data_IF_181645748942
#
_entry.id   IF_181645748942
#
_cell.length_a   1.000
_cell.length_b   1.000
_cell.length_c   1.000
_cell.angle_alpha   90.00
_cell.angle_beta   90.00
_cell.angle_gamma   90.00
#
_symmetry.space_group_name_H-M   'P 1'
#
loop_
_entity.id
_entity.type
_entity.pdbx_description
1 polymer ?
#
# COMPACT_ATOMS: atom_id res chain seq x y z
N UNK A 1 -3.30 14.60 20.37
CA UNK A 1 -1.78 14.91 20.01
C UNK A 1 -2.38 16.06 18.82
N UNK A 2 -1.26 17.36 18.83
CA UNK A 2 -1.76 18.26 18.12
C UNK A 2 -1.51 18.18 17.09
N UNK A 3 -2.27 18.03 15.76
CA UNK A 3 -1.70 18.00 14.11
C UNK A 3 -0.62 19.26 14.08
N UNK A 4 0.05 18.75 12.73
CA UNK A 4 1.16 19.89 12.71
C UNK A 4 0.34 21.03 11.32
N UNK A 5 0.68 22.47 11.15
CA UNK A 5 0.23 23.03 10.56
C UNK A 5 0.57 22.93 8.94
N UNK A 6 -0.47 22.31 8.00
CA UNK A 6 0.10 22.48 6.90
C UNK A 6 0.11 23.76 5.95
N UNK A 7 -0.14 24.94 6.07
CA UNK A 7 0.39 26.36 5.77
C UNK A 7 0.75 27.27 6.88
N UNK A 8 1.86 27.41 6.73
CA UNK A 8 2.76 28.49 7.51
C UNK A 8 3.89 29.34 6.72
N UNK A 9 3.92 29.36 5.40
CA UNK A 9 4.96 29.63 4.46
C UNK A 9 3.66 31.46 4.38
N UNK A 10 4.13 32.76 3.96
CA UNK A 10 4.10 33.66 3.74
C UNK A 10 4.01 33.37 2.25
N UNK A 11 2.90 34.57 1.35
CA UNK A 11 2.74 34.68 -0.20
C UNK A 11 4.11 34.67 -0.95
N UNK A 12 5.32 35.37 -0.36
CA UNK A 12 6.33 35.53 -0.76
C UNK A 12 7.56 34.15 -0.89
N UNK A 13 7.28 33.49 0.16
CA UNK A 13 7.78 32.19 0.68
C UNK A 13 7.57 30.32 0.26
N UNK A 14 5.95 30.87 0.01
CA UNK A 14 4.95 29.77 -0.86
C UNK A 14 5.48 29.11 -2.14
N UNK A 15 5.45 27.79 -1.73
CA UNK A 15 5.80 26.73 -2.62
C UNK A 15 4.54 27.27 -3.68
N UNK A 16 3.73 27.53 -3.81
CA UNK A 16 2.68 28.01 -4.92
C UNK A 16 2.75 29.27 -5.15
N UNK A 17 4.18 30.09 -5.16
CA UNK A 17 4.45 31.32 -6.21
C UNK A 17 4.15 31.80 -7.25
N UNK A 18 4.56 30.12 -8.11
CA UNK A 18 4.87 30.31 -9.42
C UNK A 18 3.58 29.81 -10.33
N UNK A 19 2.50 28.57 -9.02
CA UNK A 19 1.74 28.16 -9.91
C UNK A 19 0.75 28.12 -8.52
N UNK A 20 -0.34 29.19 -9.01
CA UNK A 20 -1.33 29.28 -7.53
C UNK A 20 -2.04 27.59 -7.69
N UNK A 21 -2.32 27.31 -6.39
CA UNK A 21 -2.67 26.44 -5.93
C UNK A 21 -4.01 26.15 -6.40
N UNK A 22 -5.03 27.23 -6.42
CA UNK A 22 -5.97 27.11 -6.89
C UNK A 22 -6.46 26.65 -8.38
N UNK A 23 -5.01 26.96 -9.53
CA UNK A 23 -5.06 26.24 -11.02
C UNK A 23 -4.35 24.96 -10.64
N UNK A 24 -3.86 24.50 -10.07
CA UNK A 24 -3.27 23.35 -9.93
C UNK A 24 -4.57 22.32 -9.20
N UNK A 25 -5.10 22.69 -8.58
CA UNK A 25 -6.52 21.84 -8.28
C UNK A 25 -7.46 21.97 -9.36
N UNK A 26 -7.84 23.28 -10.20
CA UNK A 26 -8.58 22.91 -10.90
C UNK A 26 -7.93 21.98 -12.31
N UNK A 27 -6.54 22.14 -12.67
CA UNK A 27 -6.20 20.82 -13.47
C UNK A 27 -6.25 19.90 -12.81
N UNK A 28 -6.44 19.14 -11.87
CA UNK A 28 -6.72 17.93 -11.11
C UNK A 28 -7.75 17.46 -11.06
N UNK A 29 -8.99 18.41 -11.14
CA UNK A 29 -10.18 18.45 -11.28
C UNK A 29 -10.88 18.23 -12.72
N UNK A 30 -9.83 18.90 -13.59
CA UNK A 30 -10.28 18.21 -14.89
C UNK A 30 -9.63 17.20 -15.46
N UNK A 31 -8.80 16.89 -15.09
CA UNK A 31 -8.40 15.38 -14.67
C UNK A 31 -8.98 14.26 -14.68
N UNK A 32 -9.35 14.28 -13.13
CA UNK A 32 -10.33 13.12 -12.86
C UNK A 32 -11.81 13.13 -13.83
N UNK A 33 -12.20 14.38 -14.14
CA UNK A 33 -13.28 14.10 -15.15
C UNK A 33 -13.13 13.67 -16.73
N UNK A 34 -11.67 13.46 -16.97
CA UNK A 34 -11.98 13.28 -18.28
C UNK A 34 -11.17 11.46 -17.97
N UNK A 35 -10.79 11.11 -16.77
CA UNK A 35 -10.20 9.58 -16.70
C UNK A 35 -11.09 8.82 -15.63
N UNK A 36 -12.31 9.19 -15.13
CA UNK A 36 -13.24 8.94 -13.93
C UNK A 36 -11.79 8.41 -12.63
N UNK A 37 -10.75 9.14 -12.31
CA UNK A 37 -9.88 9.64 -11.64
C UNK A 37 -8.91 8.62 -11.63
N UNK A 38 -8.59 7.96 -12.49
CA UNK A 38 -7.61 6.91 -12.77
C UNK A 38 -6.53 7.31 -14.08
N UNK A 39 -5.53 7.90 -13.98
CA UNK A 39 -5.07 9.03 -14.82
C UNK A 39 -4.38 8.14 -15.83
N UNK A 40 -3.37 7.07 -15.22
CA UNK A 40 -2.70 6.00 -15.40
C UNK A 40 -3.18 4.14 -15.07
N UNK A 41 -3.48 3.50 -15.68
CA UNK A 41 -3.36 1.79 -15.44
C UNK A 41 -2.15 1.74 -14.10
N UNK A 42 -2.51 0.46 -13.14
CA UNK A 42 -1.75 -0.05 -12.27
C UNK A 42 -0.20 -0.51 -12.67
N UNK A 43 0.72 -0.01 -12.20
CA UNK A 43 1.75 -0.07 -12.68
C UNK A 43 2.89 -0.42 -11.37
N UNK A 44 3.96 -1.38 -11.60
CA UNK A 44 5.35 -1.87 -10.86
C UNK A 44 6.13 -1.93 -11.45
N UNK A 45 7.39 -1.11 -10.38
CA UNK A 45 8.36 -0.87 -10.75
C UNK A 45 9.90 -1.61 -10.11
N UNK A 46 10.33 -2.74 -10.81
CA UNK A 46 11.38 -3.88 -10.26
C UNK A 46 12.25 -3.17 -9.85
N UNK A 47 12.96 -3.31 -8.12
CA UNK A 47 13.52 -2.73 -7.66
C UNK A 47 15.39 -3.11 -8.26
N UNK A 48 15.21 -4.59 -8.91
CA UNK A 48 16.75 -4.69 -9.48
C UNK A 48 17.33 -4.03 -10.57
N UNK A 49 16.40 -3.28 -10.80
CA UNK A 49 16.71 -2.22 -12.21
C UNK A 49 17.63 -1.29 -11.31
N UNK A 50 17.21 -0.69 -10.31
CA UNK A 50 18.07 0.26 -9.46
C UNK A 50 19.34 -0.29 -8.58
N UNK A 51 19.95 -1.43 -8.81
CA UNK A 51 20.93 -2.06 -8.29
C UNK A 51 22.19 -1.10 -8.02
N UNK A 52 22.40 -0.12 -9.22
CA UNK A 52 23.33 0.74 -8.74
C UNK A 52 23.24 1.58 -7.96
N UNK A 53 22.36 1.98 -7.04
CA UNK A 53 22.02 2.67 -6.02
C UNK A 53 22.44 2.20 -4.75
N UNK A 54 22.68 1.27 -5.01
CA UNK A 54 23.55 0.09 -3.42
C UNK A 54 25.17 0.28 -4.05
N UNK A 55 25.79 0.46 -3.01
CA UNK A 55 27.29 0.20 -2.50
C UNK A 55 27.90 0.82 -1.40
N UNK A 56 27.23 1.33 -0.53
CA UNK A 56 28.48 2.46 0.68
C UNK A 56 27.38 2.64 1.81
N UNK A 57 27.49 1.32 2.49
CA UNK A 57 27.18 1.61 4.57
C UNK A 57 26.25 0.57 4.85
N UNK A 58 24.84 0.05 3.89
CA UNK A 58 23.72 0.15 4.47
C UNK A 58 24.09 -1.79 4.51
N UNK A 59 23.38 -2.31 5.41
CA UNK A 59 23.31 -3.97 5.85
C UNK A 59 22.25 -4.35 4.94
N UNK A 60 20.91 -3.39 4.95
CA UNK A 60 19.77 -4.03 3.96
C UNK A 60 19.82 -3.95 2.50
N UNK A 61 19.91 -5.29 2.09
CA UNK A 61 19.62 -4.93 0.02
C UNK A 61 18.26 -4.02 0.29
N UNK A 62 18.59 -3.30 -1.12
CA UNK A 62 17.04 -2.05 -1.56
C UNK A 62 15.53 -2.60 -1.24
N UNK A 63 15.62 -4.37 -2.02
CA UNK A 63 14.22 -5.28 -2.01
C UNK A 63 13.72 -6.18 -0.54
N UNK A 64 15.33 -5.71 0.20
CA UNK A 64 14.46 -6.20 1.70
C UNK A 64 13.98 -4.90 2.62
N UNK A 65 14.63 -3.91 2.28
CA UNK A 65 14.12 -2.65 3.10
C UNK A 65 12.66 -2.24 2.63
N UNK A 66 12.47 -2.24 1.52
CA UNK A 66 11.26 -2.27 0.65
C UNK A 66 10.00 -3.09 1.21
N UNK A 67 10.15 -4.26 1.21
CA UNK A 67 9.63 -5.81 1.69
C UNK A 67 9.49 -5.37 3.82
N UNK A 68 10.74 -5.00 4.40
CA UNK A 68 10.30 -4.51 5.57
C UNK A 68 9.25 -3.69 5.70
N UNK A 69 9.57 -2.63 5.40
CA UNK A 69 8.83 -1.38 5.30
C UNK A 69 7.44 -1.55 4.92
N UNK A 70 7.11 -1.85 3.48
CA UNK A 70 5.71 -2.81 3.57
C UNK A 70 4.90 -3.26 4.47
N UNK A 71 5.83 -4.10 4.85
CA UNK A 71 5.15 -4.84 5.93
C UNK A 71 4.63 -4.15 7.09
N UNK A 72 5.32 -3.32 7.97
CA UNK A 72 5.15 -2.40 9.00
C UNK A 72 4.23 -1.64 8.16
N UNK A 73 3.89 -0.87 7.38
CA UNK A 73 3.35 -0.39 6.50
C UNK A 73 1.68 -0.73 6.61
N UNK A 74 1.88 -2.10 6.16
CA UNK A 74 0.41 -2.99 6.13
C UNK A 74 0.26 -3.56 7.57
N UNK A 75 0.88 -3.50 8.73
CA UNK A 75 0.51 -4.35 9.99
C UNK A 75 -0.09 -3.02 10.49
N UNK A 76 0.41 -1.96 10.53
CA UNK A 76 -0.36 0.06 10.73
C UNK A 76 -1.63 0.19 10.32
N UNK A 77 -2.03 -0.12 8.76
CA UNK A 77 -3.17 -0.13 8.59
C UNK A 77 -4.25 -1.17 8.84
N UNK A 78 -5.02 -1.40 10.07
CA UNK A 78 -5.76 -1.98 11.11
C UNK A 78 -7.63 -1.59 10.69
N UNK A 79 -7.31 -0.92 9.23
CA UNK A 79 -9.48 -1.01 9.36
C UNK A 79 -9.41 -1.07 7.71
N UNK A 80 -10.50 -1.13 7.31
CA UNK A 80 -10.97 -0.80 5.74
C UNK A 80 -10.85 0.98 5.82
N UNK A 81 -10.80 1.29 3.94
CA UNK A 81 -10.91 3.01 3.98
C UNK A 81 -10.10 3.36 4.04
N UNK A 82 -10.32 4.57 2.96
CA UNK A 82 -8.83 5.53 3.00
C UNK A 82 -8.22 6.22 4.18
N UNK A 83 -8.70 6.32 5.54
CA UNK A 83 -8.59 6.61 6.25
C UNK A 83 -7.67 5.79 7.31
N UNK A 84 -7.61 4.38 7.16
CA UNK A 84 -6.26 3.42 7.67
C UNK A 84 -5.32 3.27 6.49
N UNK A 85 -4.38 4.37 5.74
CA UNK A 85 -3.57 3.99 4.85
C UNK A 85 -2.23 4.72 5.47
N UNK A 86 -1.56 3.95 6.06
CA UNK A 86 0.09 3.74 6.29
C UNK A 86 1.23 4.07 5.55
N UNK A 87 2.05 4.37 5.58
CA UNK A 87 3.46 4.45 4.87
C UNK A 87 4.43 4.45 5.94
N UNK A 88 5.87 3.77 5.28
CA UNK A 88 6.82 3.60 6.52
C UNK A 88 8.47 3.38 5.78
N UNK A 89 9.38 4.00 6.67
CA UNK A 89 10.64 4.30 6.27
C UNK A 89 11.13 3.34 6.83
N UNK A 90 12.79 2.50 6.76
CA UNK A 90 13.32 2.35 7.64
C UNK A 90 14.96 3.24 7.60
N UNK A 91 15.09 3.62 9.01
CA UNK A 91 16.36 4.44 9.16
C UNK A 91 17.32 3.12 9.71
N UNK A 92 18.72 3.21 8.88
CA UNK A 92 19.78 2.26 9.53
C UNK A 92 20.63 2.73 10.42
N UNK A 93 20.97 2.68 11.73
CA UNK A 93 21.82 2.70 12.32
C UNK A 93 23.07 1.80 12.34
N UNK A 94 24.38 2.71 12.13
CA UNK A 94 25.55 2.22 12.08
C UNK A 94 25.98 2.17 13.52
N UNK A 95 25.82 2.99 13.98
CA UNK A 95 26.50 2.78 15.45
C UNK A 95 25.71 3.28 16.88
N UNK A 96 24.77 2.56 17.97
CA UNK A 96 25.05 1.01 17.60
C UNK A 96 23.79 0.86 16.46
N UNK A 97 24.79 -0.70 15.88
CA UNK A 97 23.89 -1.32 14.74
C UNK A 97 22.09 -1.69 15.22
N UNK A 98 21.34 -0.57 14.62
CA UNK A 98 20.28 -0.64 14.75
C UNK A 98 19.17 -0.40 14.01
N UNK A 99 18.10 -1.13 13.89
CA UNK A 99 16.84 -0.04 12.83
C UNK A 99 15.70 1.14 13.49
N UNK A 100 15.49 1.79 12.99
CA UNK A 100 14.00 2.70 13.02
C UNK A 100 12.67 2.53 12.24
N UNK A 101 11.99 1.83 12.83
CA UNK A 101 10.86 1.87 11.65
C UNK A 101 9.60 3.16 11.77
N UNK A 102 10.16 4.07 10.72
CA UNK A 102 9.35 5.36 10.93
C UNK A 102 7.64 5.23 10.39
N UNK A 103 6.86 5.36 11.06
CA UNK A 103 5.31 5.59 10.06
C UNK A 103 5.30 7.03 10.24
N UNK A 104 3.96 7.67 9.28
CA UNK A 104 3.37 8.26 8.76
C UNK A 104 1.99 8.10 8.66
N UNK A 105 1.06 7.99 8.73
CA UNK A 105 -0.29 8.29 8.28
C UNK A 105 -1.29 9.31 8.53
N UNK A 106 -2.69 9.26 7.88
CA UNK A 106 -3.78 10.57 8.08
C UNK A 106 -4.36 10.82 9.17
N UNK A 107 -4.72 9.70 10.19
CA UNK A 107 -5.69 9.98 11.29
C UNK A 107 -5.51 9.39 12.74
N UNK A 108 -5.96 8.18 12.34
CA UNK A 108 -6.33 7.54 13.42
C UNK A 108 -5.32 6.17 13.33
N UNK A 109 -5.27 5.97 12.28
CA UNK A 109 -4.62 4.44 12.28
C UNK A 109 -3.32 3.88 13.56
N UNK A 110 -2.88 5.27 13.81
CA UNK A 110 -1.91 4.81 14.91
C UNK A 110 -2.35 4.96 16.37
N UNK A 111 -3.62 4.98 17.00
CA UNK A 111 -3.93 4.76 18.35
C UNK A 111 -3.05 4.40 18.98
N UNK A 112 -3.15 4.66 20.15
CA UNK A 112 -1.87 3.84 20.88
C UNK A 112 -2.44 2.47 21.54
N UNK A 113 -2.99 1.76 21.28
CA UNK A 113 -3.48 0.17 20.88
C UNK A 113 -2.91 -0.26 19.38
N UNK A 114 -2.74 0.70 18.92
CA UNK A 114 -1.94 0.08 17.51
C UNK A 114 -0.77 0.26 17.89
N UNK A 115 -0.47 1.23 18.36
CA UNK A 115 1.01 1.42 18.84
C UNK A 115 1.70 0.28 19.81
N UNK A 116 1.05 0.37 20.86
CA UNK A 116 0.96 -1.26 21.90
C UNK A 116 0.95 -2.70 21.07
N UNK A 117 0.60 -3.00 20.22
CA UNK A 117 0.30 -4.15 19.07
C UNK A 117 1.88 -4.10 18.52
N UNK A 118 1.86 -3.04 17.90
CA UNK A 118 3.26 -2.39 16.92
C UNK A 118 4.45 -2.79 18.07
N UNK A 119 4.39 -2.42 19.38
CA UNK A 119 5.79 -3.02 20.03
C UNK A 119 5.58 -4.01 20.82
N UNK A 120 4.54 -4.71 20.71
CA UNK A 120 4.61 -6.03 20.94
C UNK A 120 5.07 -6.79 20.48
N UNK A 121 5.01 -6.57 18.93
CA UNK A 121 4.94 -7.35 17.42
C UNK A 121 6.82 -7.43 17.35
N UNK A 122 7.17 -5.82 17.62
CA UNK A 122 8.84 -5.95 17.64
C UNK A 122 9.46 -6.57 18.55
N UNK A 123 8.93 -6.63 20.11
CA UNK A 123 9.66 -7.21 20.96
C UNK A 123 9.66 -8.54 21.18
N UNK A 124 8.36 -8.89 19.64
CA UNK A 124 8.78 -10.52 19.58
C UNK A 124 9.60 -10.80 18.80
N UNK A 125 10.13 -9.96 17.33
CA UNK A 125 10.94 -10.30 16.30
C UNK A 125 12.72 -9.85 17.29
N UNK A 126 12.34 -9.47 17.80
CA UNK A 126 13.93 -9.08 18.81
C UNK A 126 14.41 -10.17 19.34
N UNK A 127 13.38 -10.58 19.93
CA UNK A 127 13.68 -12.54 20.49
C UNK A 127 13.91 -13.89 20.10
N UNK A 128 13.80 -13.86 18.88
CA UNK A 128 13.85 -14.98 17.56
C UNK A 128 15.10 -15.39 17.37
N UNK A 129 14.98 -16.58 17.78
CA UNK A 129 16.24 -17.83 17.67
C UNK A 129 16.17 -18.95 16.26
N UNK A 130 16.82 -19.07 16.11
CA UNK A 130 16.85 -20.33 15.12
C UNK A 130 16.24 -21.55 15.62
N UNK A 131 16.69 -22.23 16.90
CA UNK A 131 15.64 -22.92 17.51
C UNK A 131 14.72 -23.25 17.56
N UNK A 132 14.01 -21.56 18.12
CA UNK A 132 12.17 -21.55 18.39
C UNK A 132 11.57 -21.01 17.35
N UNK A 133 11.81 -20.96 15.63
CA UNK A 133 11.68 -20.34 14.97
C UNK A 133 10.11 -20.66 14.29
N UNK A 134 9.75 -21.48 13.97
CA UNK A 134 8.23 -22.32 14.17
C UNK A 134 7.15 -21.60 15.17
N UNK A 135 7.75 -21.60 15.99
CA UNK A 135 6.58 -21.18 17.51
C UNK A 135 6.57 -20.13 17.79
N UNK A 136 7.72 -18.97 17.12
CA UNK A 136 8.10 -17.38 16.88
C UNK A 136 7.22 -17.03 15.86
N UNK A 137 7.13 -17.54 14.91
CA UNK A 137 6.18 -17.66 13.56
C UNK A 137 4.51 -17.56 14.08
N UNK A 138 4.30 -18.67 14.40
CA UNK A 138 3.26 -18.93 14.93
C UNK A 138 2.36 -18.14 15.82
N UNK A 139 3.37 -17.19 16.89
CA UNK A 139 3.18 -16.35 18.02
C UNK A 139 2.45 -14.86 17.21
N UNK A 140 3.92 -14.58 16.65
CA UNK A 140 3.86 -13.47 15.84
C UNK A 140 2.47 -13.57 15.15
N UNK A 141 2.16 -14.78 14.02
CA UNK A 141 1.40 -14.23 13.64
C UNK A 141 0.25 -14.34 13.86
N UNK A 142 -0.11 -15.26 14.96
CA UNK A 142 -1.46 -14.94 15.91
C UNK A 142 -1.80 -13.46 16.40
N UNK A 143 -0.57 -12.97 17.09
CA UNK A 143 -0.74 -11.36 17.36
C UNK A 143 -1.39 -10.59 16.18
N UNK A 144 -0.45 -10.92 14.97
CA UNK A 144 -1.30 -9.78 13.94
C UNK A 144 -2.50 -9.76 13.55
N UNK A 145 -2.93 -11.77 13.80
CA UNK A 145 -4.57 -12.39 13.39
C UNK A 145 -5.42 -11.18 14.20
N UNK A 146 -5.08 -10.91 15.26
CA UNK A 146 -5.88 -10.53 16.20
C UNK A 146 -6.42 -9.29 16.29
N UNK A 147 -4.96 -8.54 15.91
CA UNK A 147 -5.01 -6.88 15.94
C UNK A 147 -5.54 -6.70 14.62
N UNK A 148 -5.46 -8.02 13.59
CA UNK A 148 -6.54 -7.35 12.87
C UNK A 148 -8.01 -7.72 12.12
N UNK A 149 -8.52 -8.82 13.37
CA UNK A 149 -9.19 -9.47 12.93
C UNK A 149 -10.80 -8.75 12.32
N UNK A 150 -10.88 -7.66 12.50
CA UNK A 150 -12.09 -6.79 12.18
C UNK A 150 -12.11 -6.68 10.59
N UNK A 151 -10.81 -6.16 10.24
CA UNK A 151 -10.20 -6.15 8.80
C UNK A 151 -10.15 -7.23 7.85
N UNK A 152 -9.66 -8.44 8.89
CA UNK A 152 -10.05 -9.77 7.83
C UNK A 152 -11.34 -10.27 7.89
N UNK A 153 -12.37 -10.21 8.56
CA UNK A 153 -13.86 -10.23 8.63
C UNK A 153 -14.23 -9.07 7.37
N UNK A 154 -13.71 -7.98 7.45
CA UNK A 154 -14.21 -7.09 6.23
C UNK A 154 -14.23 -7.70 4.55
N UNK A 155 -12.54 -7.90 4.72
CA UNK A 155 -11.47 -8.75 3.47
C UNK A 155 -12.70 -10.17 3.64
N UNK A 156 -13.25 -10.75 4.02
CA UNK A 156 -13.56 -12.21 3.74
C UNK A 156 -15.04 -11.72 3.25
N UNK A 157 -15.60 -10.20 3.55
CA UNK A 157 -16.90 -9.81 3.87
C UNK A 157 -17.97 -10.78 4.15
N UNK A 158 -17.56 -11.39 5.28
CA UNK A 158 -17.99 -12.23 6.01
C UNK A 158 -19.23 -11.62 6.74
N UNK A 159 -20.03 -13.09 7.19
CA UNK A 159 -21.51 -12.37 7.80
C UNK A 159 -21.49 -12.30 9.25
N UNK A 160 -19.99 -12.36 9.65
CA UNK A 160 -19.65 -12.05 10.88
C UNK A 160 -19.33 -10.12 11.05
N UNK A 161 -18.90 -9.62 9.81
CA UNK A 161 -18.60 -8.47 9.79
C UNK A 161 -19.54 -7.54 9.83
N UNK A 162 -19.35 -6.26 11.29
CA UNK A 162 -20.22 -5.09 11.41
C UNK A 162 -19.70 -4.22 10.10
N UNK A 163 -20.37 -3.82 9.48
CA UNK A 163 -20.44 -2.75 8.20
C UNK A 163 -20.00 -1.50 9.43
N UNK A 164 -19.21 -1.10 8.58
CA UNK A 164 -19.26 0.29 9.20
C UNK A 164 -20.38 1.42 8.19
N UNK A 165 -20.74 2.54 8.65
CA UNK A 165 -21.85 3.45 8.42
C UNK A 165 -21.83 3.68 7.10
N UNK A 166 -20.16 4.58 6.85
CA UNK A 166 -19.96 5.24 5.59
C UNK A 166 -19.97 4.05 4.29
N UNK A 167 -20.17 2.56 4.58
CA UNK A 167 -20.29 1.05 3.94
C UNK A 167 -21.57 1.07 3.66
N UNK A 168 -22.03 1.00 4.51
CA UNK A 168 -24.05 0.35 4.64
C UNK A 168 -24.35 0.42 3.57
N UNK A 169 -24.65 1.03 2.11
CA UNK A 169 -24.73 1.47 0.91
C UNK A 169 -24.28 -0.07 -0.11
N UNK A 170 -23.20 -0.33 0.93
CA UNK A 170 -22.23 -1.73 -0.44
C UNK A 170 -22.80 -2.92 -0.29
N UNK A 171 -24.20 -3.57 -0.80
CA UNK A 171 -24.08 -4.89 -0.73
C UNK A 171 -23.13 -5.42 -1.34
N UNK A 172 -22.59 -6.46 -0.90
CA UNK A 172 -21.57 -7.63 -1.25
C UNK A 172 -21.88 -9.19 -0.45
N UNK A 173 -22.10 -10.07 -1.14
CA UNK A 173 -21.84 -11.41 -0.32
C UNK A 173 -20.69 -11.62 -0.16
N UNK A 174 -20.63 -12.83 1.39
CA UNK A 174 -19.69 -13.27 1.51
C UNK A 174 -18.72 -13.90 0.65
N UNK A 175 -17.50 -13.74 0.55
CA UNK A 175 -15.94 -13.93 -0.31
C UNK A 175 -16.24 -15.24 -1.02
N UNK A 176 -16.57 -16.53 0.08
CA UNK A 176 -16.38 -17.93 -0.24
C UNK A 176 -17.45 -17.87 -1.77
N UNK A 177 -18.65 -17.17 -1.61
CA UNK A 177 -19.45 -17.21 -3.02
C UNK A 177 -19.03 -16.66 -4.18
N UNK A 178 -17.84 -15.89 -3.88
CA UNK A 178 -16.66 -16.04 -5.45
C UNK A 178 -16.28 -17.27 -6.05
N UNK A 179 -16.49 -18.04 -5.40
CA UNK A 179 -15.04 -19.07 -5.74
C UNK A 179 -15.81 -20.15 -7.36
N UNK A 180 -17.09 -20.51 -6.84
CA UNK A 180 -18.47 -20.55 -8.05
C UNK A 180 -18.10 -19.82 -9.46
N UNK A 181 -17.62 -18.65 -9.37
CA UNK A 181 -17.32 -17.99 -10.29
C UNK A 181 -15.67 -18.18 -11.20
N UNK A 182 -14.65 -18.40 -10.15
CA UNK A 182 -13.34 -18.61 -10.42
C UNK A 182 -13.43 -20.50 -10.70
N UNK A 183 -13.93 -21.05 -10.44
CA UNK A 183 -14.43 -22.97 -10.72
C UNK A 183 -14.80 -22.59 -12.35
N UNK A 184 -15.99 -21.51 -12.60
CA UNK A 184 -16.46 -21.73 -13.62
C UNK A 184 -15.24 -21.54 -14.92
N UNK A 185 -15.03 -19.81 -14.31
CA UNK A 185 -13.52 -19.35 -15.07
C UNK A 185 -12.26 -20.36 -15.67
N UNK A 186 -11.65 -21.02 -15.03
CA UNK A 186 -11.11 -22.12 -14.91
C UNK A 186 -10.93 -22.40 -16.38
N UNK A 187 -12.86 -23.01 -17.04
CA UNK A 187 -13.13 -24.01 -18.06
C UNK A 187 -13.08 -23.02 -19.57
N UNK A 188 -12.55 -21.72 -19.44
CA UNK A 188 -12.48 -21.14 -20.76
C UNK A 188 -10.82 -20.61 -20.95
N UNK A 189 -9.98 -20.93 -19.41
CA UNK A 189 -8.68 -20.28 -19.81
C UNK A 189 -7.68 -21.43 -20.01
N UNK A 190 -8.45 -22.76 -19.58
CA UNK A 190 -7.54 -23.69 -20.06
C UNK A 190 -8.28 -24.91 -21.27
N UNK A 191 -7.35 -25.73 -22.14
CA UNK A 191 -7.94 -26.26 -23.10
C UNK A 191 -8.37 -27.71 -22.70
N UNK A 192 -9.02 -28.36 -23.63
CA UNK A 192 -9.09 -30.14 -23.81
C UNK A 192 -7.99 -30.92 -23.24
N UNK A 193 -6.68 -30.01 -23.96
CA UNK A 193 -5.64 -30.89 -24.12
C UNK A 193 -4.65 -30.61 -22.52
N UNK A 194 -5.06 -29.34 -21.46
CA UNK A 194 -4.34 -29.44 -20.72
C UNK A 194 -5.37 -30.38 -19.34
N UNK A 195 -6.14 -31.21 -19.42
CA UNK A 195 -7.01 -31.47 -19.28
C UNK A 195 -6.70 -32.32 -17.18
N UNK A 196 -4.64 -32.49 -17.30
CA UNK A 196 -4.18 -32.45 -15.94
C UNK A 196 -4.16 -31.57 -15.36
N UNK A 197 -3.40 -30.09 -15.83
CA UNK A 197 -3.42 -29.23 -14.83
C UNK A 197 -4.55 -28.23 -14.75
N UNK A 198 -5.80 -28.39 -15.65
CA UNK A 198 -7.25 -27.77 -15.10
C UNK A 198 -7.86 -28.39 -14.48
N UNK A 199 -7.51 -29.68 -13.74
CA UNK A 199 -8.16 -30.88 -12.64
C UNK A 199 -7.48 -30.24 -11.93
N UNK A 200 -5.94 -30.18 -11.78
CA UNK A 200 -5.79 -29.66 -10.36
C UNK A 200 -5.49 -28.39 -10.05
N UNK A 201 -6.06 -27.21 -10.83
CA UNK A 201 -6.43 -26.04 -10.71
C UNK A 201 -7.97 -25.95 -10.25
N UNK A 202 -8.59 -26.70 -11.07
CA UNK A 202 -10.64 -27.22 -10.00
C UNK A 202 -10.50 -27.67 -8.71
N UNK A 203 -9.54 -28.94 -8.47
CA UNK A 203 -9.06 -29.14 -6.59
C UNK A 203 -8.56 -28.31 -6.07
N UNK A 204 -7.67 -27.32 -6.17
CA UNK A 204 -7.00 -26.24 -5.32
C UNK A 204 -7.90 -25.83 -5.46
N UNK A 205 -8.88 -24.70 -5.69
CA UNK A 205 -10.31 -23.68 -6.19
C UNK A 205 -11.21 -24.56 -4.97
N UNK A 206 -11.32 -25.80 -5.35
CA UNK A 206 -12.45 -26.62 -4.82
C UNK A 206 -12.13 -26.37 -3.07
N UNK A 207 -10.75 -27.04 -2.75
CA UNK A 207 -10.64 -27.36 -1.40
C UNK A 207 -10.55 -26.24 -0.71
N UNK A 208 -9.94 -25.23 -1.20
CA UNK A 208 -9.94 -23.28 -0.78
C UNK A 208 -11.27 -23.14 -0.26
N UNK A 209 -12.47 -23.03 -1.05
CA UNK A 209 -13.52 -22.78 -1.48
C UNK A 209 -14.51 -23.62 -0.25
N UNK A 210 -14.11 -24.70 0.19
CA UNK A 210 -14.01 -25.30 1.69
C UNK A 210 -13.82 -25.12 2.57
N UNK A 211 -12.77 -24.39 3.15
CA UNK A 211 -11.63 -23.78 4.00
C UNK A 211 -12.82 -22.35 4.40
N UNK A 212 -12.92 -21.39 3.13
CA UNK A 212 -13.75 -20.46 3.43
C UNK A 212 -15.04 -21.02 3.85
N UNK A 213 -15.80 -21.83 3.63
CA UNK A 213 -17.19 -21.61 3.92
C UNK A 213 -17.23 -22.57 4.99
N UNK A 214 -16.33 -23.35 5.65
CA UNK A 214 -16.36 -23.43 7.04
C UNK A 214 -16.03 -22.82 7.60
N UNK A 215 -14.98 -21.66 7.35
CA UNK A 215 -15.16 -20.60 8.52
C UNK A 215 -16.35 -19.78 8.42
N UNK A 216 -17.35 -19.50 7.85
CA UNK A 216 -18.10 -18.97 7.84
C UNK A 216 -19.46 -19.79 8.63
N UNK A 217 -19.22 -21.25 8.76
CA UNK A 217 -20.55 -21.87 9.56
C UNK A 217 -19.81 -21.76 11.24
N UNK A 218 -18.67 -21.70 11.51
CA UNK A 218 -18.51 -21.03 13.02
C UNK A 218 -19.17 -20.10 13.28
N UNK A 219 -19.83 -19.97 14.53
CA UNK A 219 -20.19 -18.90 15.04
C UNK A 219 -19.64 -17.89 15.85
N UNK A 220 -20.07 -16.79 15.57
CA UNK A 220 -19.09 -15.76 15.80
C UNK A 220 -18.80 -15.66 17.62
N UNK A 221 -17.93 -15.36 17.95
CA UNK A 221 -17.28 -15.79 19.10
C UNK A 221 -16.93 -16.70 19.50
N UNK A 222 -17.27 -17.73 19.00
CA UNK A 222 -16.60 -19.49 19.50
C UNK A 222 -15.36 -19.51 19.43
N UNK A 223 -15.46 -20.55 20.38
CA UNK A 223 -13.70 -20.49 20.33
C UNK A 223 -12.60 -21.38 19.50
N UNK A 224 -13.71 -21.88 18.04
CA UNK A 224 -12.78 -22.09 16.91
C UNK A 224 -12.76 -21.09 16.05
N UNK A 225 -13.52 -19.76 15.96
CA UNK A 225 -13.63 -18.83 15.32
C UNK A 225 -11.96 -18.34 14.81
N UNK A 226 -11.42 -17.89 15.84
CA UNK A 226 -9.67 -17.79 15.59
C UNK A 226 -8.76 -18.99 14.99
N UNK A 227 -8.77 -19.88 15.79
CA UNK A 227 -8.24 -20.99 14.86
C UNK A 227 -8.30 -21.51 13.56
N UNK A 228 -10.39 -21.44 12.55
CA UNK A 228 -10.64 -21.39 11.59
C UNK A 228 -9.93 -20.31 10.52
N UNK A 229 -9.94 -19.28 11.22
CA UNK A 229 -9.41 -18.14 10.65
C UNK A 229 -7.92 -18.07 10.59
N UNK A 230 -6.94 -18.54 11.16
CA UNK A 230 -5.67 -19.16 10.79
C UNK A 230 -5.46 -19.95 9.90
N UNK A 231 -6.32 -21.03 9.99
CA UNK A 231 -6.46 -22.10 9.23
C UNK A 231 -6.25 -21.69 7.46
N UNK A 232 -7.76 -20.98 7.55
CA UNK A 232 -7.93 -20.11 6.22
C UNK A 232 -6.52 -18.80 5.38
N UNK A 233 -6.14 -18.62 6.24
CA UNK A 233 -5.47 -17.65 6.64
C UNK A 233 -4.08 -18.63 5.08
N UNK A 234 -3.57 -19.41 6.22
CA UNK A 234 -2.74 -20.14 5.88
C UNK A 234 -2.88 -21.04 4.53
N UNK A 235 -4.14 -21.24 4.31
CA UNK A 235 -4.81 -22.22 2.88
C UNK A 235 -4.48 -21.21 1.88
N UNK A 236 -4.57 -19.77 2.26
CA UNK A 236 -5.17 -19.08 1.36
C UNK A 236 -3.77 -18.67 0.65
N UNK A 237 -2.51 -18.10 1.71
CA UNK A 237 -1.26 -18.04 1.51
C UNK A 237 -0.50 -19.63 0.84
N UNK A 238 -0.79 -20.71 1.06
CA UNK A 238 -0.18 -21.95 0.40
C UNK A 238 -0.71 -21.91 -1.39
N UNK A 239 -2.35 -21.89 -1.32
CA UNK A 239 -2.89 -21.33 -2.84
C UNK A 239 -2.50 -20.52 -3.65
N UNK A 240 -1.80 -19.59 -3.14
CA UNK A 240 -1.38 -18.17 -4.09
C UNK A 240 -0.40 -18.52 -4.71
N UNK A 241 0.70 -19.42 -3.44
CA UNK A 241 1.84 -19.93 -3.62
C UNK A 241 2.40 -21.16 -4.99
N UNK A 242 1.08 -21.47 -5.30
CA UNK A 242 1.63 -22.86 -6.39
C UNK A 242 1.61 -22.18 -7.51
N UNK A 243 2.43 -23.32 -8.42
CA UNK A 243 2.38 -22.59 -9.65
C UNK A 243 1.49 -22.92 -10.83
N UNK A 244 0.70 -23.68 -10.57
CA UNK A 244 -0.57 -23.65 -11.49
C UNK A 244 -2.00 -22.97 -10.95
N UNK A 245 -1.66 -22.42 -9.85
CA UNK A 245 -2.45 -20.80 -9.01
C UNK A 245 -2.02 -19.50 -9.76
N UNK A 246 -0.83 -19.33 -10.01
CA UNK A 246 0.05 -18.19 -10.81
C UNK A 246 0.03 -18.55 -12.28
N UNK A 247 -0.06 -19.40 -12.76
CA UNK A 247 -0.69 -19.72 -14.10
C UNK A 247 -1.94 -19.58 -14.25
N UNK A 248 -3.03 -20.22 -13.57
CA UNK A 248 -4.27 -19.58 -13.56
C UNK A 248 -4.61 -18.36 -13.42
N UNK A 249 -4.08 -17.35 -12.87
CA UNK A 249 -4.04 -15.82 -12.62
C UNK A 249 -3.87 -15.37 -13.34
N UNK A 250 -2.22 -15.42 -13.92
CA UNK A 250 -1.78 -15.09 -15.33
C UNK A 250 -2.26 -14.89 -16.04
N UNK A 251 -3.26 -16.35 -17.23
CA UNK A 251 -3.60 -16.62 -18.40
C UNK A 251 -5.50 -16.05 -18.25
N UNK A 252 -5.80 -15.69 -16.60
CA UNK A 252 -7.03 -14.93 -16.31
C UNK A 252 -6.44 -13.49 -16.62
N UNK A 253 -5.86 -12.99 -16.17
CA UNK A 253 -5.56 -11.63 -17.06
C UNK A 253 -5.23 -11.55 -18.18
N UNK A 254 -4.36 -12.29 -18.88
CA UNK A 254 -3.91 -12.31 -20.73
C UNK A 254 -5.41 -12.27 -21.20
N UNK A 255 -6.61 -13.16 -20.61
CA UNK A 255 -7.59 -13.07 -21.32
C UNK A 255 -8.27 -11.67 -21.70
N UNK A 256 -7.73 -10.78 -21.04
CA UNK A 256 -8.66 -9.44 -21.54
C UNK A 256 -7.73 -8.53 -22.25
N UNK A 257 -8.16 -8.98 -23.51
CA UNK A 257 -7.95 -7.77 -24.44
C UNK A 257 -7.67 -6.40 -24.88
N UNK A 258 -8.90 -5.58 -23.95
CA UNK A 258 -9.22 -4.59 -24.08
C UNK A 258 -10.00 -3.99 -22.79
N UNK A 259 -11.10 -4.96 -21.98
CA UNK A 259 -11.61 -4.30 -20.67
C UNK A 259 -12.27 -5.84 -20.25
N UNK A 260 -12.19 -5.65 -19.47
CA UNK A 260 -12.58 -7.11 -18.58
C UNK A 260 -14.25 -7.28 -18.59
N UNK A 261 -14.73 -8.99 -18.93
CA UNK A 261 -16.40 -8.69 -18.52
C UNK A 261 -16.22 -8.58 -17.22
N UNK A 262 -17.47 -8.25 -17.04
CA UNK A 262 -17.54 -7.70 -15.35
C UNK A 262 -17.63 -9.44 -14.56
N UNK A 263 -17.96 -10.60 -14.72
CA UNK A 263 -17.65 -11.48 -14.41
C UNK A 263 -15.62 -11.87 -14.53
N UNK A 264 -14.73 -11.41 -15.22
CA UNK A 264 -13.67 -11.80 -15.30
C UNK A 264 -13.00 -10.61 -14.29
N UNK A 265 -13.73 -9.61 -14.46
CA UNK A 265 -13.40 -8.85 -13.44
C UNK A 265 -13.31 -9.28 -12.06
N UNK A 266 -14.32 -9.43 -11.93
CA UNK A 266 -14.77 -9.78 -10.22
C UNK A 266 -13.81 -11.67 -10.26
N UNK A 267 -13.76 -12.24 -11.09
CA UNK A 267 -12.68 -13.50 -10.53
C UNK A 267 -11.16 -13.14 -10.11
N UNK A 268 -11.07 -12.05 -11.30
CA UNK A 268 -9.35 -11.05 -10.82
C UNK A 268 -9.17 -10.31 -9.49
N UNK A 269 -10.43 -9.76 -9.28
CA UNK A 269 -10.77 -9.38 -8.02
C UNK A 269 -10.69 -10.65 -6.65
N UNK A 270 -11.57 -11.58 -7.11
CA UNK A 270 -11.36 -12.91 -5.86
C UNK A 270 -10.14 -13.02 -5.89
N UNK A 271 -8.97 -13.42 -6.97
CA UNK A 271 -7.97 -13.89 -6.79
C UNK A 271 -7.19 -13.00 -5.65
N UNK A 272 -7.02 -11.75 -6.13
CA UNK A 272 -6.53 -10.78 -5.69
C UNK A 272 -7.05 -10.22 -4.30
N UNK A 273 -7.87 -10.60 -3.95
CA UNK A 273 -8.26 -10.62 -2.28
C UNK A 273 -7.91 -11.86 -1.59
N UNK A 274 -7.80 -13.02 -2.06
CA UNK A 274 -7.05 -14.27 -1.61
C UNK A 274 -5.62 -14.14 -1.24
N UNK A 275 -4.83 -13.64 -2.30
CA UNK A 275 -3.38 -12.80 -1.64
C UNK A 275 -3.40 -11.35 -0.45
N UNK A 276 -4.23 -11.17 -0.64
CA UNK A 276 -4.35 -9.86 0.79
C UNK A 276 -4.24 -10.83 2.21
N UNK A 277 -5.47 -11.71 1.90
CA UNK A 277 -5.30 -12.39 3.45
C UNK A 277 -5.04 -13.58 3.37
N UNK A 278 -3.60 -14.29 2.40
CA UNK A 278 -2.73 -15.36 2.87
C UNK A 278 -1.23 -13.93 3.22
N UNK A 279 -1.52 -13.14 2.69
CA UNK A 279 -0.24 -12.07 3.14
C UNK A 279 0.00 -11.81 4.53
N UNK A 280 -1.08 -12.39 5.65
CA UNK A 280 -1.13 -12.43 6.92
C UNK A 280 -0.11 -13.06 7.51
N UNK A 281 -0.15 -14.61 6.61
CA UNK A 281 0.98 -15.89 7.07
C UNK A 281 2.39 -15.09 6.37
N UNK A 282 2.60 -14.37 5.53
CA UNK A 282 3.08 -14.07 4.30
C UNK A 282 4.35 -13.12 5.45
N UNK A 283 3.57 -12.13 5.81
CA UNK A 283 3.93 -10.47 6.70
C UNK A 283 4.98 -11.50 7.53
N UNK A 284 4.11 -12.43 8.64
CA UNK A 284 4.89 -13.42 10.04
C UNK A 284 6.22 -13.87 9.43
N UNK A 285 5.75 -14.60 8.95
CA UNK A 285 6.88 -15.39 7.96
C UNK A 285 8.28 -14.12 7.48
N UNK A 286 7.83 -13.52 6.61
CA UNK A 286 9.32 -12.53 6.16
C UNK A 286 9.57 -12.03 7.56
N UNK A 287 8.93 -11.24 8.42
CA UNK A 287 9.39 -10.52 9.19
C UNK A 287 10.35 -11.34 10.53
N UNK A 288 10.15 -12.74 10.44
CA UNK A 288 10.86 -13.51 11.36
C UNK A 288 12.28 -14.00 10.69
N UNK A 289 12.03 -14.25 9.46
CA UNK A 289 13.35 -14.56 8.20
C UNK A 289 14.19 -13.12 8.76
N UNK A 290 13.67 -11.86 8.23
CA UNK A 290 14.57 -10.96 8.31
C UNK A 290 15.23 -10.82 9.56
N UNK A 291 14.47 -11.04 10.90
CA UNK A 291 15.28 -10.71 12.15
C UNK A 291 16.46 -11.56 12.72
N UNK A 292 15.82 -12.79 11.76
CA UNK A 292 17.35 -13.96 11.43
C UNK A 292 18.00 -13.63 10.90
N UNK A 293 18.10 -13.52 9.44
CA UNK A 293 19.39 -12.74 9.21
C UNK A 293 19.53 -11.44 8.82
N UNK A 294 19.21 -11.00 9.79
CA UNK A 294 20.11 -9.51 9.94
C UNK A 294 20.06 -8.77 11.87
N UNK A 295 20.12 -9.89 12.28
CA UNK A 295 20.00 -10.19 13.81
C UNK A 295 20.36 -8.79 14.68
N UNK A 296 21.59 -8.46 13.82
CA UNK A 296 22.15 -6.83 14.79
C UNK A 296 21.75 -5.61 14.24
N UNK A 297 20.23 -5.76 13.48
CA UNK A 297 19.81 -4.44 12.99
C UNK A 297 18.16 -4.94 14.30
N UNK A 298 17.50 -6.01 14.60
CA UNK A 298 16.44 -6.50 14.96
C UNK A 298 16.59 -6.96 16.22
N UNK A 299 17.80 -8.16 17.13
CA UNK A 299 17.76 -8.19 18.46
C UNK A 299 18.09 -6.75 19.44
N UNK A 300 18.82 -6.11 18.86
CA UNK A 300 19.60 -4.92 19.81
C UNK A 300 19.05 -4.01 20.26
N UNK A 301 18.15 -3.28 19.22
CA UNK A 301 17.42 -1.95 19.90
C UNK A 301 16.49 -1.64 18.23
N UNK A 302 15.33 -2.64 17.82
CA UNK A 302 14.50 -1.92 17.08
C UNK A 302 13.97 -1.22 17.53
N UNK A 303 13.30 0.19 16.90
CA UNK A 303 12.60 1.02 17.37
C UNK A 303 11.65 1.46 16.70
N UNK A 304 10.34 2.26 17.13
CA UNK A 304 9.18 2.48 16.26
C UNK A 304 9.34 3.88 16.69
N UNK A 305 9.51 4.84 15.42
CA UNK A 305 8.78 6.56 15.46
C UNK A 305 8.00 6.91 14.69
N UNK A 306 7.07 7.46 15.12
CA UNK A 306 5.92 8.00 14.81
C UNK A 306 5.69 9.48 14.48
N UNK A 307 5.23 9.90 12.71
CA UNK A 307 4.77 11.32 12.76
C UNK A 307 3.50 11.92 12.70
N UNK A 308 3.78 13.21 13.38
CA UNK A 308 2.69 14.20 13.49
C UNK A 308 2.10 14.07 12.66
N UNK A 309 0.72 13.86 11.83
CA UNK A 309 -0.03 14.20 11.31
C UNK A 309 0.10 15.84 10.63
N UNK A 310 -0.16 15.91 9.57
CA UNK A 310 -0.74 17.36 9.53
C UNK A 310 -2.06 17.87 9.64
N UNK A 311 -2.78 18.90 9.45
CA UNK A 311 -3.76 19.48 9.40
C UNK A 311 -4.64 19.55 7.89
N UNK A 312 -5.87 18.95 7.85
CA UNK A 312 -6.51 19.30 6.38
C UNK A 312 -6.62 20.70 6.33
N UNK A 313 -6.79 21.12 4.66
CA UNK A 313 -6.56 22.28 4.55
C UNK A 313 -7.96 22.35 3.29
N UNK A 314 -8.75 23.39 4.16
CA UNK A 314 -9.92 23.38 3.15
C UNK A 314 -9.57 23.99 1.74
N UNK A 315 -10.61 23.59 1.01
CA UNK A 315 -10.56 23.51 -0.76
C UNK A 315 -12.54 23.88 -0.71
N UNK A 316 -12.46 24.87 -1.62
CA UNK A 316 -13.36 24.82 -2.46
C UNK A 316 -13.61 23.83 -3.95
N UNK A 317 -12.61 23.49 -4.21
CA UNK A 317 -12.09 23.36 -5.89
C UNK A 317 -11.90 21.85 -5.65
N UNK A 318 -12.73 20.96 -5.44
CA UNK A 318 -13.07 19.58 -6.18
C UNK A 318 -13.92 18.92 -6.75
N UNK A 319 -13.74 18.02 -7.34
CA UNK A 319 -14.42 17.03 -8.42
C UNK A 319 -15.76 16.91 -7.35
N UNK A 320 -15.97 16.51 -6.54
CA UNK A 320 -16.91 16.11 -5.58
C UNK A 320 -17.78 17.12 -4.69
N UNK A 321 -18.41 17.90 -4.69
CA UNK A 321 -19.34 18.35 -3.87
C UNK A 321 -19.03 17.96 -2.24
N UNK A 322 -18.45 16.85 -2.32
CA UNK A 322 -17.91 16.47 -0.42
C UNK A 322 -16.66 16.93 -0.46
N UNK A 323 -16.00 17.45 -1.78
CA UNK A 323 -14.36 16.83 -1.25
C UNK A 323 -14.04 18.37 -1.11
N UNK A 324 -14.15 18.67 0.43
CA UNK A 324 -14.28 20.01 0.50
C UNK A 324 -12.92 20.36 1.47
N UNK A 325 -12.32 19.30 1.64
CA UNK A 325 -10.73 19.15 2.21
C UNK A 325 -10.03 18.63 1.40
N UNK A 326 -8.69 19.27 1.77
CA UNK A 326 -7.48 18.69 1.00
C UNK A 326 -6.26 18.25 2.14
N UNK A 327 -5.52 16.99 1.84
CA UNK A 327 -4.85 16.38 2.91
C UNK A 327 -3.44 15.64 2.67
N UNK A 328 -2.31 15.79 3.44
CA UNK A 328 -1.02 15.79 2.90
C UNK A 328 -0.97 14.07 2.95
N UNK A 329 -0.83 13.12 2.29
CA UNK A 329 -0.42 11.86 2.49
C UNK A 329 0.58 11.43 3.13
N UNK A 330 0.70 10.07 3.77
CA UNK A 330 1.18 9.32 4.44
C UNK A 330 2.72 9.71 3.54
N UNK A 331 2.83 9.21 2.56
CA UNK A 331 4.49 9.09 1.68
C UNK A 331 4.86 10.66 1.67
N UNK A 332 4.35 11.70 1.30
CA UNK A 332 4.12 13.00 1.23
C UNK A 332 5.21 13.81 2.44
N UNK A 333 4.68 13.36 3.68
CA UNK A 333 4.79 13.48 5.31
C UNK A 333 6.04 13.15 5.41
N UNK A 334 6.24 11.21 4.97
CA UNK A 334 7.58 11.23 5.51
C UNK A 334 8.39 11.63 4.61
N UNK A 335 8.94 12.31 3.19
CA UNK A 335 9.55 12.95 2.56
C UNK A 335 9.80 14.05 2.87
N UNK A 336 8.86 14.94 3.26
CA UNK A 336 8.82 16.04 3.73
C UNK A 336 9.90 16.56 5.53
N UNK A 337 9.09 15.22 6.48
CA UNK A 337 9.81 15.29 7.87
C UNK A 337 11.67 14.94 7.39
N UNK A 338 11.93 13.78 6.11
CA UNK A 338 13.58 13.58 5.76
C UNK A 338 14.20 15.20 5.20
N UNK A 339 13.72 16.01 4.28
CA UNK A 339 14.09 16.68 3.67
C UNK A 339 14.09 17.58 4.96
N UNK A 340 13.40 17.97 6.01
CA UNK A 340 13.72 18.79 6.70
C UNK A 340 14.49 18.50 7.82
N UNK A 341 14.93 16.95 8.07
CA UNK A 341 15.87 16.70 9.38
C UNK A 341 17.53 17.14 8.24
N UNK A 342 17.65 16.33 6.87
CA UNK A 342 18.46 16.77 6.77
C UNK A 342 18.83 17.88 6.18
N UNK A 343 17.97 19.07 5.67
CA UNK A 343 18.26 20.56 5.43
C UNK A 343 18.65 21.09 6.83
N UNK A 344 18.00 21.31 7.88
CA UNK A 344 18.46 21.13 9.60
C UNK A 344 19.58 20.95 9.85
N UNK A 345 20.33 19.78 9.25
CA UNK A 345 21.60 18.93 9.87
C UNK A 345 22.78 19.39 8.79
N UNK A 346 22.74 20.44 8.18
CA UNK A 346 23.80 20.88 6.98
C UNK A 346 24.48 21.27 7.82
N UNK A 347 25.52 20.16 8.20
CA UNK A 347 27.02 20.22 8.58
C UNK A 347 27.34 18.97 9.94
N UNK A 348 26.14 18.40 10.36
CA UNK A 348 26.41 16.91 10.93
C UNK A 348 25.84 16.21 10.11
N UNK A 349 26.39 15.00 9.65
CA UNK A 349 25.66 13.65 8.90
C UNK A 349 24.89 12.91 10.24
N UNK A 350 23.59 12.85 9.69
CA UNK A 350 22.53 11.96 10.98
C UNK A 350 23.66 10.46 11.11
N UNK A 351 22.84 10.10 12.45
CA UNK A 351 23.45 9.22 13.20
C UNK A 351 22.96 7.66 12.37
N UNK A 352 21.89 7.82 11.06
CA UNK A 352 21.62 6.76 10.51
C UNK A 352 21.69 7.03 8.67
N UNK A 353 21.72 5.86 8.18
CA UNK A 353 21.60 6.18 6.86
C UNK A 353 20.30 6.06 6.27
N UNK A 354 20.13 7.27 5.10
CA UNK A 354 19.01 8.06 4.58
C UNK A 354 18.04 6.48 4.20
N UNK A 355 16.51 6.39 4.71
CA UNK A 355 16.05 5.53 3.60
C UNK A 355 15.76 5.80 2.10
N UNK A 356 16.06 4.47 1.67
CA UNK A 356 15.98 4.87 0.14
C UNK A 356 14.51 4.76 -0.42
N UNK A 357 13.57 4.24 0.44
CA UNK A 357 12.44 3.52 -0.30
C UNK A 357 11.32 3.91 0.73
N UNK A 358 9.95 4.03 0.60
CA UNK A 358 8.97 4.24 1.20
C UNK A 358 8.25 2.72 1.34
N UNK A 359 8.05 2.41 1.91
CA UNK A 359 6.46 1.07 2.27
C UNK A 359 5.41 1.76 2.51
N UNK A 360 4.66 0.99 1.44
CA UNK A 360 3.23 1.79 1.51
C UNK A 360 2.04 -0.02 2.04
N UNK A 361 1.28 0.44 2.71
CA UNK A 361 -0.36 -0.12 3.47
C UNK A 361 -0.97 -0.77 2.10
N UNK A 362 -0.91 0.41 0.86
CA UNK A 362 -1.65 0.63 -0.21
C UNK A 362 -0.63 1.11 -1.48
N UNK A 363 -0.86 0.80 -2.96
CA UNK A 363 0.16 1.34 -3.95
C UNK A 363 -0.03 2.58 -4.11
N UNK A 364 1.02 3.52 -4.09
CA UNK A 364 1.33 5.04 -4.62
C UNK A 364 -0.04 5.37 -4.93
N UNK A 365 -0.67 6.25 -4.61
CA UNK A 365 -1.99 6.79 -5.60
C UNK A 365 -1.49 8.03 -7.00
N UNK A 366 -1.59 8.49 -7.73
CA UNK A 366 -1.52 8.74 -8.47
C UNK A 366 -0.50 9.79 -8.35
N UNK A 367 -0.66 10.63 -7.51
CA UNK A 367 -0.03 11.95 -7.19
C UNK A 367 0.99 12.11 -6.10
N UNK A 368 0.88 10.86 -5.16
CA UNK A 368 2.29 10.69 -4.66
C UNK A 368 3.59 9.79 -5.20
N UNK A 369 2.52 8.78 -6.55
CA UNK A 369 3.42 8.59 -7.56
C UNK A 369 4.48 9.56 -8.32
N UNK A 370 3.53 10.62 -9.00
CA UNK A 370 4.60 11.64 -9.42
C UNK A 370 5.57 12.74 -8.67
N UNK A 371 5.35 12.97 -7.34
CA UNK A 371 5.74 13.96 -6.20
C UNK A 371 6.72 12.46 -6.02
N UNK A 372 6.67 11.38 -5.49
CA UNK A 372 8.46 10.61 -4.95
C UNK A 372 8.84 10.92 -6.53
N UNK A 373 8.45 10.62 -8.09
CA UNK A 373 9.51 10.39 -9.21
C UNK A 373 10.06 12.75 -8.96
N UNK A 374 9.19 13.20 -9.56
CA UNK A 374 9.95 14.90 -9.03
C UNK A 374 10.34 14.87 -8.26
N UNK A 375 10.60 14.47 -6.44
CA UNK A 375 11.26 15.27 -5.94
C UNK A 375 12.74 14.14 -5.79
N UNK A 376 12.67 12.98 -6.58
CA UNK A 376 14.33 12.02 -6.80
C UNK A 376 14.34 11.08 -5.52
N UNK A 377 14.71 11.85 -4.07
CA UNK A 377 15.04 10.93 -3.14
C UNK A 377 14.35 9.84 -2.66
N UNK A 378 13.40 9.15 -3.15
CA UNK A 378 13.43 7.81 -2.73
C UNK A 378 12.74 7.05 -4.20
N UNK A 379 12.64 5.93 -4.28
CA UNK A 379 12.94 5.15 -5.27
C UNK A 379 10.94 4.53 -5.21
N UNK A 380 10.35 5.19 -6.45
CA UNK A 380 8.65 4.65 -6.13
C UNK A 380 8.64 2.99 -6.80
N UNK A 381 8.24 2.41 -5.87
CA UNK A 381 7.95 0.98 -6.23
C UNK A 381 6.86 0.12 -7.03
N UNK A 382 5.21 0.86 -7.07
CA UNK A 382 4.70 0.85 -6.96
C UNK A 382 3.38 1.67 -6.79
N UNK A 383 2.22 1.94 -8.56
CA UNK A 383 1.12 2.96 -8.09
C UNK A 383 0.17 2.24 -9.10
N UNK A 384 -1.00 2.28 -8.20
CA UNK A 384 -2.34 1.86 -8.39
C UNK A 384 -3.21 2.71 -9.31
N UNK A 385 -2.68 4.48 -9.87
CA UNK A 385 -2.90 5.16 -10.91
C UNK A 385 -4.13 5.81 -10.39
N UNK A 386 -4.07 6.11 -9.58
CA UNK A 386 -5.94 6.63 -8.91
C UNK A 386 -5.55 7.99 -8.43
N UNK A 387 -6.42 9.02 -9.12
CA UNK A 387 -6.11 10.52 -8.70
C UNK A 387 -6.77 10.34 -7.31
N UNK A 388 -6.20 11.69 -6.76
CA UNK A 388 -7.34 12.17 -5.57
C UNK A 388 -7.12 13.39 -5.54
N UNK A 389 -8.08 14.27 -5.98
CA UNK A 389 -8.16 15.83 -5.91
C UNK A 389 -8.29 16.44 -4.75
N UNK A 390 -8.61 15.76 -3.18
CA UNK A 390 -7.85 16.08 -1.67
C UNK A 390 -6.72 16.00 -1.66
N UNK A 391 -5.61 15.37 -2.63
CA UNK A 391 -4.58 15.48 -2.18
C UNK A 391 -3.70 17.43 -1.55
N UNK A 392 -2.68 17.12 -1.02
CA UNK A 392 -2.03 18.06 -1.12
C UNK A 392 -0.66 18.04 -0.65
N UNK A 393 0.49 19.29 -0.57
CA UNK A 393 1.49 19.39 -0.13
C UNK A 393 1.83 20.52 1.04
N UNK A 394 2.07 20.11 2.50
CA UNK A 394 2.77 20.97 3.24
C UNK A 394 3.17 22.10 2.88
N UNK A 395 2.87 23.36 3.08
CA UNK A 395 3.16 24.97 3.00
C UNK A 395 4.14 25.59 3.92
N UNK A 396 5.54 25.45 3.84
CA UNK A 396 6.11 25.53 5.19
C UNK A 396 6.73 26.42 5.25
N UNK A 397 6.89 27.53 6.36
CA UNK A 397 7.74 28.56 6.56
C UNK A 397 9.42 27.89 6.65
N UNK A 398 9.13 26.58 7.58
CA UNK A 398 11.01 25.95 7.82
C UNK A 398 11.44 25.80 6.45
N UNK A 399 10.69 25.43 5.25
CA UNK A 399 11.69 25.41 4.13
C UNK A 399 12.57 26.83 3.93
N UNK A 400 13.98 26.27 3.88
CA UNK A 400 15.10 27.16 3.36
C UNK A 400 14.66 27.66 1.75
N UNK A 401 15.46 27.90 1.86
CA UNK A 401 15.24 28.87 0.47
C UNK A 401 15.65 27.64 -0.89
N UNK A 402 16.85 27.03 -0.73
CA UNK A 402 16.99 26.09 -1.83
C UNK A 402 15.72 25.23 -1.34
N UNK A 403 15.02 24.19 -0.27
CA UNK A 403 14.48 23.19 -0.28
C UNK A 403 13.22 23.55 -0.76
N UNK A 404 13.03 24.65 -0.53
CA UNK A 404 11.49 25.73 -1.11
C UNK A 404 11.43 25.70 -3.03
N UNK A 405 12.58 26.25 -3.19
CA UNK A 405 13.19 26.09 -4.40
C UNK A 405 12.66 25.02 -5.36
N UNK A 406 13.40 23.94 -4.51
CA UNK A 406 12.80 22.40 -5.11
C UNK A 406 11.51 22.18 -5.11
N UNK A 407 10.73 22.17 -3.71
CA UNK A 407 9.34 22.11 -4.02
C UNK A 407 8.23 22.87 -4.53
N UNK A 408 8.92 24.04 -5.02
CA UNK A 408 8.33 25.09 -6.18
C UNK A 408 8.57 24.39 -7.27
N UNK A 409 9.79 23.76 -7.70
CA UNK A 409 9.88 22.77 -9.38
C UNK A 409 9.57 21.40 -8.89
N UNK A 410 9.29 20.84 -8.37
CA UNK A 410 7.94 19.41 -7.88
C UNK A 410 6.59 20.07 -8.17
N UNK A 411 6.02 20.84 -7.86
CA UNK A 411 4.90 21.29 -7.92
C UNK A 411 4.54 21.92 -9.25
N UNK A 412 5.33 22.29 -9.96
CA UNK A 412 5.29 22.58 -11.25
C UNK A 412 5.39 21.01 -12.19
N UNK A 413 6.46 20.06 -11.68
CA UNK A 413 6.67 19.00 -12.77
C UNK A 413 5.17 18.36 -12.76
N UNK A 414 4.83 17.90 -11.57
CA UNK A 414 3.91 17.26 -11.16
C UNK A 414 1.90 18.12 -12.19
N UNK A 415 2.32 19.35 -11.97
CA UNK A 415 0.77 20.06 -12.94
C UNK A 415 1.19 19.92 -14.40
N UNK A 416 2.55 19.50 -14.53
CA UNK A 416 3.03 19.99 -16.67
C UNK A 416 2.27 18.41 -16.68
N UNK A 417 2.75 17.42 -15.40
CA UNK A 417 1.92 15.41 -16.09
C UNK A 417 0.83 16.07 -15.78
N UNK A 418 0.27 16.67 -15.19
CA UNK A 418 -1.48 16.65 -14.92
C UNK A 418 -2.11 17.27 -16.69
N UNK A 419 -1.54 18.50 -16.35
CA UNK A 419 -1.98 18.67 -18.24
C UNK A 419 -1.70 18.10 -19.30
N UNK A 420 -0.55 17.18 -19.19
CA UNK A 420 -0.14 16.63 -20.71
C UNK A 420 -1.13 15.30 -20.59
N UNK A 421 -1.55 14.35 -19.21
CA UNK A 421 -2.64 13.41 -18.51
C UNK A 421 -3.80 13.93 -19.03
N UNK A 422 -4.22 15.56 -19.36
CA UNK A 422 -5.63 15.91 -19.84
C UNK A 422 -5.39 16.01 -21.29
N UNK A 423 -4.46 15.81 -21.69
CA UNK A 423 -4.62 15.89 -23.21
C UNK A 423 -4.57 17.35 -23.88
N UNK A 424 -3.86 18.26 -22.66
CA UNK A 424 -4.04 20.02 -23.30
C UNK A 424 -2.74 20.26 -23.84
N UNK A 425 -2.68 19.90 -25.05
CA UNK A 425 -0.90 19.97 -25.68
C UNK A 425 -1.13 20.04 -26.90
N UNK A 426 -1.89 20.92 -27.59
CA UNK A 426 -2.44 21.42 -29.14
C UNK A 426 -3.23 22.09 -28.56
N UNK A 427 -3.33 23.61 -28.95
CA UNK A 427 -4.74 24.09 -29.31
C UNK A 427 -5.15 24.08 -30.57
N UNK A 428 -4.92 23.04 -31.63
CA UNK A 428 -5.13 23.06 -33.12
C UNK A 428 -6.27 22.08 -33.10
N UNK A 429 -6.66 20.94 -31.92
CA UNK A 429 -7.66 19.85 -31.76
C UNK A 429 -8.21 20.23 -29.86
N UNK A 430 -9.35 20.40 -30.18
CA UNK A 430 -10.53 20.35 -29.14
C UNK A 430 -10.86 19.51 -29.59
N UNK A 431 -10.35 18.72 -28.61
CA UNK A 431 -11.05 17.27 -27.58
C UNK A 431 -9.81 16.36 -27.05
N UNK A 432 -10.99 16.97 -25.33
CA UNK A 432 -9.91 16.01 -24.62
C UNK A 432 -10.63 14.65 -24.77
N UNK A 433 -9.56 13.93 -24.78
CA UNK A 433 -9.34 12.66 -25.30
C UNK A 433 -9.96 11.91 -24.09
N UNK A 434 -11.30 11.40 -23.83
CA UNK A 434 -12.25 10.54 -22.74
C UNK A 434 -10.98 9.05 -22.44
N UNK A 435 -10.35 8.92 -21.27
CA UNK A 435 -9.68 8.25 -21.52
C UNK A 435 -10.05 7.28 -20.04
N UNK A 436 -11.36 7.32 -19.88
CA UNK A 436 -12.35 6.18 -19.10
C UNK A 436 -11.42 5.51 -18.37
N UNK A 437 -10.83 5.30 -17.29
CA UNK A 437 -10.45 3.55 -16.67
C UNK A 437 -11.22 3.12 -15.54
N UNK A 438 -10.99 1.65 -15.10
CA UNK A 438 -12.01 1.40 -14.14
C UNK A 438 -11.09 1.91 -12.92
N UNK A 439 -12.30 1.82 -12.02
CA UNK A 439 -11.07 2.01 -10.53
C UNK A 439 -9.99 0.95 -10.03
N UNK A 440 -8.77 1.33 -9.64
CA UNK A 440 -8.01 -0.09 -9.13
C UNK A 440 -8.18 -0.54 -7.89
N UNK A 441 -8.04 -1.68 -8.06
CA UNK A 441 -7.77 -2.28 -6.55
C UNK A 441 -6.24 -1.93 -5.87
N UNK A 442 -6.06 -0.80 -5.09
CA UNK A 442 -5.52 -0.20 -4.30
C UNK A 442 -4.38 -0.54 -3.48
N UNK A 443 -4.80 -1.86 -3.17
CA UNK A 443 -4.07 -2.82 -2.04
C UNK A 443 -3.83 -3.96 -2.82
N UNK A 444 -1.90 -4.21 -3.16
CA UNK A 444 -2.10 -5.69 -3.71
C UNK A 444 -1.11 -6.08 -2.81
N UNK A 445 -0.56 -7.53 -3.12
CA UNK A 445 0.31 -8.45 -2.23
C UNK A 445 1.10 -9.07 -3.08
N UNK A 446 0.60 -9.36 -4.24
CA UNK A 446 2.02 -9.96 -5.52
C UNK A 446 2.25 -11.26 -5.03
N UNK A 447 1.47 -12.38 -4.35
CA UNK A 447 1.50 -13.76 -3.74
C UNK A 447 1.75 -14.78 -5.42
N UNK A 448 0.59 -14.05 -5.95
CA UNK A 448 0.64 -15.09 -6.89
C UNK A 448 1.71 -14.94 -7.90
N UNK A 449 2.41 -13.98 -8.08
CA UNK A 449 3.80 -13.59 -8.91
C UNK A 449 3.39 -13.14 -10.65
N UNK A 450 2.03 -12.53 -10.67
CA UNK A 450 1.68 -12.24 -12.19
C UNK A 450 1.96 -10.74 -12.10
N UNK A 451 2.42 -9.95 -11.12
CA UNK A 451 3.30 -8.29 -11.49
C UNK A 451 4.56 -8.66 -11.05
N UNK A 452 5.14 -9.49 -12.08
CA UNK A 452 6.57 -9.20 -12.40
C UNK A 452 7.33 -9.82 -11.54
N UNK A 453 8.04 -10.84 -11.56
CA UNK A 453 8.42 -11.07 -10.48
C UNK A 453 9.57 -9.84 -9.46
N UNK A 454 9.63 -10.28 -8.30
CA UNK A 454 10.79 -9.56 -7.45
C UNK A 454 11.11 -10.01 -6.74
#
# INVERSE_FOLDING_TARGET
MSRLQTQTADSEHSIWKHLPEDTFRQHLVDLEKCTNAVPIEPQTFPLDHHTHISRAGYTLPLTTEQKIADDFAFLAAIEEGAQSVAAVCLEEHLQPSRITVRFAALDLSLSEEVKDALTSITGALSKVTEIDTSARTEKLFSQIVNLHFRRLLARLRSIKWEKPKYLAKQHKKPLWQDFANLSHRIQFVYTKKEAVLRRSVEAQVHQLAAVYEAFETVEAGFQDEIPCLHELIKASYHFCKTDAIADFAQRLENSVTAAPTPKVASAIKCLRQLEKIGAYWRVATSLVDASLKYPALFQTNLQLAFLTPYEPVPTMIGHESWATTCHVHAEVQLAVHYDLLFHATSGSSPAFLPPRVIGTSKWLCYLCYQFLRAHGSFIPVNTHGRLYDQWTIPDLADYGEELRGQYRGIVRDIDAEVVRETGATDPGEAGSILRWRAEPMTSRQNLLGVDGAC
#
